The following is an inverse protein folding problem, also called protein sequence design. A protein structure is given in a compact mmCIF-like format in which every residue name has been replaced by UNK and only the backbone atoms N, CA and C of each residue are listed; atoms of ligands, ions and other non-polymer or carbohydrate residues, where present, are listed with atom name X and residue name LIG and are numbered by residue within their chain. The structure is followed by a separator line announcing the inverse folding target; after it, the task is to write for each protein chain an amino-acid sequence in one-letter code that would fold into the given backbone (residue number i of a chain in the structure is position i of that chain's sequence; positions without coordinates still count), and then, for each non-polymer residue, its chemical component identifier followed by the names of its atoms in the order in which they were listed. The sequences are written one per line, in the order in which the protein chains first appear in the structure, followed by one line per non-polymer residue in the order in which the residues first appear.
data_IF_728892149239
#
_entry.id   IF_728892149239
#
_cell.length_a   1.000
_cell.length_b   1.000
_cell.length_c   1.000
_cell.angle_alpha   90.00
_cell.angle_beta   90.00
_cell.angle_gamma   90.00
#
_symmetry.space_group_name_H-M   'P 1'
#
loop_
_entity.id
_entity.type
_entity.pdbx_description
1 polymer ?
#
# COMPACT_ATOMS: atom_id res chain seq x y z
N UNK A 1 16.69 6.06 -7.72
CA UNK A 1 15.51 5.79 -7.49
C UNK A 1 15.28 5.21 -9.08
N UNK A 2 14.11 4.05 -9.09
CA UNK A 2 13.63 3.65 -9.86
C UNK A 2 12.23 4.47 -10.37
N UNK A 3 11.43 4.63 -11.80
CA UNK A 3 10.66 5.54 -11.65
C UNK A 3 9.47 4.59 -12.10
N UNK A 4 8.32 4.03 -11.89
CA UNK A 4 6.87 3.30 -12.89
C UNK A 4 5.97 3.91 -12.97
N UNK A 5 5.48 3.55 -14.15
CA UNK A 5 4.18 4.07 -14.60
C UNK A 5 2.83 3.24 -13.62
N UNK A 6 2.37 4.12 -12.79
CA UNK A 6 0.91 3.38 -12.27
C UNK A 6 0.09 2.72 -12.94
N UNK A 7 -0.17 1.58 -13.15
CA UNK A 7 -0.88 0.86 -14.08
C UNK A 7 -0.72 1.34 -15.87
N UNK A 8 -2.21 1.55 -16.48
CA UNK A 8 -1.48 1.95 -17.48
C UNK A 8 -1.95 3.29 -17.65
N UNK A 9 -1.68 4.31 -16.73
CA UNK A 9 -1.65 5.51 -16.76
C UNK A 9 -0.39 6.13 -17.10
N UNK A 10 -0.61 7.65 -17.52
CA UNK A 10 0.56 8.32 -17.30
C UNK A 10 0.81 9.00 -16.32
N UNK A 11 0.65 8.65 -14.58
CA UNK A 11 1.13 8.72 -13.50
C UNK A 11 1.92 8.17 -13.37
N UNK A 12 3.74 8.77 -12.83
CA UNK A 12 4.43 8.30 -12.90
C UNK A 12 5.24 8.39 -11.39
N UNK A 13 5.60 7.06 -10.93
CA UNK A 13 5.71 7.11 -9.30
C UNK A 13 7.20 6.21 -9.18
N UNK A 14 7.66 6.59 -7.34
CA UNK A 14 8.70 6.42 -7.49
C UNK A 14 8.58 4.72 -7.19
N UNK A 15 9.22 3.76 -7.35
CA UNK A 15 9.23 2.06 -6.64
C UNK A 15 9.17 1.97 -5.18
N UNK A 16 9.43 2.79 -4.12
CA UNK A 16 9.28 3.05 -2.89
C UNK A 16 8.78 4.16 -2.61
N UNK A 17 7.48 4.51 -1.96
CA UNK A 17 6.92 5.48 -1.75
C UNK A 17 6.78 5.17 -0.08
N UNK A 18 6.62 6.95 0.38
CA UNK A 18 6.42 7.03 2.09
C UNK A 18 5.61 7.03 2.45
N UNK A 19 4.72 6.16 3.49
CA UNK A 19 3.85 6.15 4.26
C UNK A 19 3.53 6.57 5.77
N UNK A 20 2.79 7.67 5.92
CA UNK A 20 2.35 8.56 6.90
C UNK A 20 1.59 7.74 8.03
N UNK A 21 1.46 6.90 8.43
CA UNK A 21 0.52 6.60 9.36
C UNK A 21 1.18 6.14 10.32
N UNK A 22 2.31 6.69 10.63
CA UNK A 22 3.47 7.04 11.81
C UNK A 22 3.21 8.33 12.36
N UNK A 23 2.35 9.41 11.54
CA UNK A 23 2.45 10.53 11.79
C UNK A 23 1.11 11.03 12.47
N UNK A 24 1.53 11.78 13.94
CA UNK A 24 0.25 12.51 14.51
C UNK A 24 0.61 12.01 15.95
N UNK A 25 0.07 10.49 15.90
CA UNK A 25 -0.09 9.36 17.19
C UNK A 25 -1.12 9.54 17.65
N UNK A 26 -2.47 10.18 16.99
CA UNK A 26 -3.74 9.83 17.67
C UNK A 26 -4.40 8.96 17.44
N UNK A 27 -5.28 8.49 18.43
CA UNK A 27 -5.93 7.07 18.57
C UNK A 27 -4.90 5.90 19.07
N UNK A 28 -5.99 4.85 18.93
CA UNK A 28 -5.60 3.56 20.05
C UNK A 28 -4.35 2.97 18.57
N UNK A 29 -4.95 2.68 17.71
CA UNK A 29 -4.80 2.40 16.68
C UNK A 29 -3.07 2.79 16.45
N UNK A 30 -3.02 4.16 16.19
CA UNK A 30 -1.77 4.92 15.27
C UNK A 30 -1.33 5.39 16.15
N UNK A 31 -1.42 5.55 17.32
CA UNK A 31 -0.48 6.09 18.50
C UNK A 31 0.56 4.87 19.15
N UNK A 32 -0.08 3.25 18.39
CA UNK A 32 0.96 2.44 18.61
C UNK A 32 2.26 2.21 17.56
N UNK A 33 1.39 2.83 16.29
CA UNK A 33 2.40 2.31 14.61
C UNK A 33 3.51 4.42 15.04
N UNK A 34 3.01 5.11 16.30
CA UNK A 34 4.01 6.04 16.03
C UNK A 34 3.66 7.21 16.46
N UNK A 35 4.11 8.28 17.30
CA UNK A 35 3.67 9.43 16.97
C UNK A 35 4.64 10.68 16.59
N UNK A 36 5.06 10.38 15.10
CA UNK A 36 6.04 11.24 14.69
C UNK A 36 5.17 13.23 14.58
N UNK A 37 6.10 13.88 15.19
CA UNK A 37 5.67 15.28 14.82
C UNK A 37 5.77 15.94 13.77
N UNK A 38 5.86 17.15 13.33
CA UNK A 38 5.93 18.21 12.09
C UNK A 38 7.57 18.05 11.72
N UNK A 39 8.32 17.85 12.80
CA UNK A 39 10.08 18.33 12.49
C UNK A 39 10.43 16.88 12.14
N UNK A 40 10.16 15.75 12.56
CA UNK A 40 10.58 14.49 12.66
C UNK A 40 10.38 14.18 11.02
N UNK A 41 8.98 14.83 10.74
CA UNK A 41 8.53 14.67 9.23
C UNK A 41 8.97 15.36 8.32
N UNK A 42 9.39 16.40 8.84
CA UNK A 42 10.38 17.24 7.73
C UNK A 42 11.36 16.50 7.08
N UNK A 43 12.50 15.99 8.57
CA UNK A 43 13.61 15.41 8.02
C UNK A 43 13.34 14.15 7.44
N UNK A 44 12.05 13.12 7.64
CA UNK A 44 11.99 12.15 6.82
C UNK A 44 11.44 12.72 4.77
N UNK A 45 10.64 13.53 5.47
CA UNK A 45 10.27 14.12 3.62
C UNK A 45 12.05 14.44 2.94
N UNK A 46 13.03 15.00 3.79
CA UNK A 46 14.34 15.75 3.67
C UNK A 46 14.99 14.44 2.61
N UNK A 47 14.79 13.37 3.79
CA UNK A 47 15.66 12.26 3.22
C UNK A 47 15.05 11.64 1.94
N UNK A 48 13.57 11.59 2.28
CA UNK A 48 12.69 10.68 0.77
C UNK A 48 12.75 11.32 -0.14
N UNK A 49 12.59 12.56 -0.11
CA UNK A 49 13.35 13.41 -1.22
C UNK A 49 14.51 13.47 -1.89
N UNK A 50 16.05 13.50 -1.19
CA UNK A 50 17.17 13.00 -1.03
C UNK A 50 17.42 11.96 -1.83
N UNK A 51 16.58 10.93 -1.36
CA UNK A 51 16.46 9.42 -2.29
C UNK A 51 15.51 9.32 -3.67
N UNK A 52 14.81 10.13 -3.88
CA UNK A 52 13.85 10.15 -5.17
C UNK A 52 12.86 9.32 -4.60
N UNK A 53 12.31 9.41 -3.35
CA UNK A 53 10.79 9.13 -2.79
C UNK A 53 10.11 10.24 -2.77
N UNK A 54 9.04 10.14 -3.91
CA UNK A 54 8.33 11.29 -4.92
C UNK A 54 6.95 11.22 -4.33
N UNK A 55 6.66 10.43 -3.74
CA UNK A 55 5.33 9.81 -3.69
C UNK A 55 4.73 9.46 -1.97
N UNK A 56 4.02 10.46 -1.23
CA UNK A 56 3.47 10.32 0.17
C UNK A 56 2.45 9.98 0.05
N UNK A 57 2.05 8.94 0.83
CA UNK A 57 0.48 8.32 0.88
C UNK A 57 -0.14 8.65 2.52
N UNK A 58 -0.93 8.92 2.93
CA UNK A 58 -1.78 8.94 4.14
C UNK A 58 -3.07 8.50 3.76
N UNK A 59 -4.58 8.95 5.12
CA UNK A 59 -5.60 8.88 4.63
C UNK A 59 -6.21 9.82 6.06
N UNK A 60 -7.36 10.15 5.58
CA UNK A 60 -8.17 11.17 6.44
C UNK A 60 -8.63 10.23 7.89
N UNK A 61 -8.19 8.98 8.23
CA UNK A 61 -8.80 8.33 9.43
C UNK A 61 -7.38 8.30 9.88
N UNK A 62 -6.09 8.17 9.73
CA UNK A 62 -4.98 8.43 10.45
C UNK A 62 -5.02 9.39 11.28
N UNK A 63 -4.52 8.66 12.54
CA UNK A 63 -4.45 9.72 13.80
C UNK A 63 -5.39 10.71 13.81
N UNK A 64 -6.98 10.50 13.46
CA UNK A 64 -8.14 11.18 13.20
C UNK A 64 -7.86 12.62 12.74
N UNK A 65 -7.03 12.37 11.19
CA UNK A 65 -6.90 13.42 10.25
C UNK A 65 -5.41 13.85 11.10
N UNK A 66 -4.71 14.11 12.28
CA UNK A 66 -3.35 14.60 12.38
C UNK A 66 -2.37 13.87 11.30
N UNK A 67 -2.40 13.08 10.60
CA UNK A 67 -1.28 12.39 9.59
C UNK A 67 -1.53 13.32 8.37
N UNK A 68 -2.58 13.51 7.67
CA UNK A 68 -2.56 14.65 7.04
C UNK A 68 -1.71 16.86 7.52
N UNK A 69 -2.55 16.59 8.59
CA UNK A 69 -2.08 17.74 9.66
C UNK A 69 -0.98 18.07 9.27
N UNK A 70 -0.02 17.11 10.14
CA UNK A 70 1.67 16.92 9.83
C UNK A 70 2.53 16.52 9.01
N UNK A 71 1.69 15.60 7.86
CA UNK A 71 2.06 16.22 6.69
C UNK A 71 2.29 17.19 5.67
N UNK A 72 1.67 17.92 5.82
CA UNK A 72 0.83 19.03 4.86
C UNK A 72 1.82 20.45 5.74
N UNK A 73 1.82 20.45 6.91
CA UNK A 73 3.11 20.87 7.39
C UNK A 73 4.12 20.88 6.74
N UNK A 74 4.70 19.30 7.07
CA UNK A 74 6.08 19.22 6.75
C UNK A 74 6.67 19.11 5.14
N UNK A 75 5.48 19.30 4.00
CA UNK A 75 5.58 19.71 2.39
C UNK A 75 5.54 20.91 2.33
N UNK A 76 5.50 21.94 3.13
CA UNK A 76 5.02 23.26 3.07
C UNK A 76 6.07 23.98 2.14
N UNK A 77 6.02 24.20 1.26
CA UNK A 77 6.93 25.27 0.09
C UNK A 77 7.45 23.95 -0.92
N UNK A 78 6.85 22.74 -1.03
CA UNK A 78 7.76 21.65 -2.07
C UNK A 78 6.51 21.07 -2.47
N UNK A 79 5.54 21.41 -2.72
CA UNK A 79 3.81 20.75 -3.43
C UNK A 79 4.57 20.29 -4.77
N UNK A 80 5.22 21.26 -5.31
CA UNK A 80 5.68 20.71 -6.83
C UNK A 80 6.68 19.51 -7.39
N UNK A 81 7.53 19.17 -5.57
CA UNK A 81 8.31 18.14 -5.68
C UNK A 81 7.48 16.78 -5.60
N UNK A 82 6.30 16.43 -5.11
CA UNK A 82 6.47 15.19 -4.70
C UNK A 82 4.45 15.38 -5.03
N UNK A 83 4.38 13.94 -5.07
CA UNK A 83 2.86 13.53 -5.24
C UNK A 83 1.89 12.92 -3.99
N UNK A 84 0.83 13.40 -3.78
CA UNK A 84 0.01 13.14 -2.96
C UNK A 84 -0.79 12.16 -2.83
N UNK A 85 -0.65 11.24 -2.14
CA UNK A 85 -2.15 9.83 -1.61
C UNK A 85 -2.64 10.03 -0.53
N UNK A 86 -4.13 10.48 -0.78
CA UNK A 86 -4.00 10.00 0.61
C UNK A 86 -6.17 9.56 0.24
N UNK A 87 -6.49 8.71 1.27
CA UNK A 87 -8.05 8.08 1.12
C UNK A 87 -8.75 8.34 2.09
N UNK A 88 -9.85 7.98 1.69
CA UNK A 88 -11.73 8.26 2.69
C UNK A 88 -12.12 7.03 1.96
N UNK A 89 -13.24 6.74 2.99
CA UNK A 89 -14.73 5.77 3.27
C UNK A 89 -14.63 5.31 4.45
N UNK A 90 -12.95 5.12 4.64
CA UNK A 90 -13.81 4.01 7.00
C UNK A 90 -14.01 5.74 7.73
N UNK A 91 -14.33 4.72 8.68
CA UNK A 91 -15.35 5.52 9.60
C UNK A 91 -14.18 6.42 9.92
N UNK A 92 -14.45 8.03 10.31
CA UNK A 92 -13.87 9.26 11.26
C UNK A 92 -14.68 9.61 12.31
N UNK A 93 -15.43 9.02 12.63
CA UNK A 93 -16.60 9.51 13.67
C UNK A 93 -17.90 8.41 13.95
N UNK A 94 -18.53 8.64 15.04
CA UNK A 94 -19.69 7.89 15.32
C UNK A 94 -20.93 8.73 14.45
N UNK A 95 -21.46 9.48 13.50
CA UNK A 95 -22.02 10.12 13.16
C UNK A 95 -22.38 8.96 11.60
N UNK A 96 -23.70 9.08 11.08
CA UNK A 96 -23.89 8.81 9.92
C UNK A 96 -23.59 9.37 8.63
N UNK A 97 -22.93 10.53 8.70
CA UNK A 97 -21.90 10.77 7.67
C UNK A 97 -20.66 10.76 7.76
N UNK A 98 -20.19 10.31 8.79
CA UNK A 98 -18.56 9.85 9.20
C UNK A 98 -18.35 8.64 8.54
N UNK A 99 -18.73 8.05 7.73
CA UNK A 99 -18.63 6.49 6.58
C UNK A 99 -19.31 6.69 5.75
N UNK A 100 -18.70 5.92 4.47
CA UNK A 100 -18.67 5.13 3.60
C UNK A 100 -18.56 6.07 2.36
N UNK A 101 -19.15 5.60 0.97
CA UNK A 101 -18.29 6.67 -0.59
C UNK A 101 -19.88 7.10 -0.62
N UNK A 102 -21.23 7.82 -0.25
CA UNK A 102 -21.84 8.25 -0.54
C UNK A 102 -21.30 9.90 -0.94
N UNK A 103 -22.02 10.40 -1.95
CA UNK A 103 -21.63 11.20 -2.58
C UNK A 103 -21.21 12.81 -2.11
N UNK A 104 -21.99 13.13 -0.79
CA UNK A 104 -21.86 14.19 0.13
C UNK A 104 -20.89 13.99 0.95
N UNK A 105 -20.61 12.42 1.24
CA UNK A 105 -19.20 12.44 2.35
C UNK A 105 -18.28 12.46 1.48
N UNK A 106 -17.91 11.82 0.73
CA UNK A 106 -16.84 11.90 -0.93
C UNK A 106 -16.22 13.58 -0.74
N UNK A 107 -17.21 14.28 -1.54
CA UNK A 107 -16.80 15.46 -1.68
C UNK A 107 -16.19 16.10 -0.40
N UNK A 108 -17.22 16.09 1.04
CA UNK A 108 -16.80 16.36 1.95
C UNK A 108 -15.77 16.52 2.64
N UNK A 109 -15.13 14.77 2.51
CA UNK A 109 -13.59 14.33 2.80
C UNK A 109 -12.25 14.64 2.14
N UNK A 110 -13.07 15.09 0.85
CA UNK A 110 -11.69 15.45 -0.13
C UNK A 110 -11.57 16.99 0.20
N UNK A 111 -12.07 17.57 0.50
CA UNK A 111 -12.36 18.90 0.86
C UNK A 111 -12.05 19.00 1.98
N UNK A 112 -12.34 18.54 3.31
CA UNK A 112 -11.25 17.99 4.70
C UNK A 112 -9.56 17.84 4.24
N UNK A 113 -9.30 17.07 3.43
CA UNK A 113 -8.20 16.42 3.14
C UNK A 113 -7.26 17.36 2.39
N UNK A 114 -7.88 18.14 1.63
CA UNK A 114 -6.88 19.34 1.08
C UNK A 114 -7.00 20.30 2.27
N UNK A 115 -7.83 20.87 3.06
CA UNK A 115 -7.73 21.98 4.21
C UNK A 115 -6.47 21.50 5.24
N UNK A 116 -6.50 19.94 5.31
CA UNK A 116 -5.44 19.72 6.43
C UNK A 116 -4.05 19.59 6.12
N UNK A 117 -4.15 19.18 4.80
CA UNK A 117 -2.60 18.86 3.93
C UNK A 117 -2.34 20.12 3.76
N UNK A 118 -3.28 21.32 3.41
CA UNK A 118 -2.70 22.83 2.73
C UNK A 118 -2.48 22.52 1.54
N UNK A 119 -3.06 22.02 0.41
CA UNK A 119 -2.97 21.64 -0.59
C UNK A 119 -4.18 22.28 -1.50
N UNK A 120 -4.19 22.64 -3.28
CA UNK A 120 -5.13 22.94 -3.79
C UNK A 120 -5.78 20.90 -4.66
N UNK A 121 -5.20 20.45 -4.75
CA UNK A 121 -4.81 19.25 -5.16
C UNK A 121 -4.31 17.62 -4.79
N UNK A 122 -5.09 16.51 -4.81
CA UNK A 122 -4.63 15.44 -4.63
C UNK A 122 -4.61 14.90 -5.99
N UNK A 123 -3.55 14.38 -5.79
CA UNK A 123 -2.43 13.41 -7.34
C UNK A 123 -3.15 12.10 -6.96
N UNK A 124 -3.49 11.34 -6.23
CA UNK A 124 -4.18 10.13 -6.06
C UNK A 124 -5.00 10.12 -4.84
N UNK A 125 -6.16 10.08 -5.32
CA UNK A 125 -7.25 10.05 -4.12
C UNK A 125 -7.45 8.68 -4.42
N UNK A 126 -7.94 7.43 -3.35
CA UNK A 126 -8.43 6.27 -3.08
C UNK A 126 -9.50 6.11 -2.55
N UNK A 127 -10.25 5.55 -2.35
CA UNK A 127 -11.34 4.48 -1.62
C UNK A 127 -10.67 3.38 -0.61
N UNK A 128 -10.62 3.41 0.99
CA UNK A 128 -9.90 3.31 1.41
C UNK A 128 -10.62 1.42 1.73
N UNK A 129 -12.02 1.58 1.28
CA UNK A 129 -12.36 0.05 1.26
C UNK A 129 -13.85 0.39 0.58
N UNK A 130 -13.93 -1.05 0.09
CA UNK A 130 -15.57 -1.23 -0.58
C UNK A 130 -16.73 -0.36 0.21
N UNK A 131 -17.74 0.42 -0.39
CA UNK A 131 -18.70 0.46 0.51
C UNK A 131 -20.00 -0.47 0.12
N UNK A 132 -20.23 -1.25 0.14
CA UNK A 132 -21.87 -1.94 -0.32
C UNK A 132 -23.35 -1.42 0.08
N UNK A 133 -22.88 -0.39 0.60
CA UNK A 133 -24.21 0.54 0.67
C UNK A 133 -24.84 1.32 -0.06
N UNK A 134 -23.65 2.15 -1.07
CA UNK A 134 -23.54 3.01 -1.65
C UNK A 134 -23.75 2.43 -3.26
N UNK A 135 -24.53 2.68 -3.95
CA UNK A 135 -24.48 2.58 -5.43
C UNK A 135 -23.23 2.61 -6.03
N UNK A 136 -22.57 1.94 -6.78
CA UNK A 136 -21.15 2.11 -7.45
C UNK A 136 -21.03 3.20 -8.62
N UNK A 137 -22.51 3.50 -8.95
CA UNK A 137 -22.49 4.51 -10.16
C UNK A 137 -22.77 5.92 -8.99
N UNK A 138 -23.39 6.25 -7.77
CA UNK A 138 -23.47 7.39 -7.29
C UNK A 138 -21.84 7.50 -7.05
N UNK A 139 -20.87 6.61 -6.12
CA UNK A 139 -19.51 6.63 -6.10
C UNK A 139 -18.72 7.06 -7.13
N UNK A 140 -18.92 6.45 -8.06
CA UNK A 140 -18.31 6.71 -9.50
C UNK A 140 -18.32 8.47 -10.16
N UNK A 141 -19.44 8.75 -9.95
CA UNK A 141 -20.13 10.23 -10.49
C UNK A 141 -19.73 10.98 -9.43
N UNK A 142 -19.38 11.13 -8.37
CA UNK A 142 -18.75 11.52 -7.22
C UNK A 142 -17.66 12.01 -7.65
N UNK A 143 -16.84 10.77 -7.74
CA UNK A 143 -15.29 11.07 -8.11
C UNK A 143 -14.95 11.55 -8.76
N UNK A 144 -15.48 11.35 -10.41
CA UNK A 144 -15.70 12.07 -11.69
C UNK A 144 -15.67 13.55 -11.70
N UNK A 145 -16.58 14.36 -11.06
CA UNK A 145 -16.81 15.14 -10.61
C UNK A 145 -15.71 16.07 -9.70
N UNK A 146 -15.29 15.51 -8.66
CA UNK A 146 -14.05 15.82 -7.96
C UNK A 146 -12.61 16.20 -9.25
N UNK A 147 -12.73 14.92 -9.94
CA UNK A 147 -11.38 14.97 -10.99
C UNK A 147 -11.51 16.30 -11.98
N UNK A 148 -13.15 15.99 -12.40
CA UNK A 148 -13.03 17.63 -13.66
C UNK A 148 -13.06 18.82 -12.66
N UNK A 149 -13.48 18.41 -11.43
CA UNK A 149 -13.02 20.10 -10.59
C UNK A 149 -11.72 20.32 -10.31
N UNK A 150 -10.85 19.76 -10.63
CA UNK A 150 -9.18 19.58 -10.65
C UNK A 150 -8.40 19.32 -9.31
N UNK A 151 -10.20 18.81 -8.41
CA UNK A 151 -9.38 18.55 -6.72
C UNK A 151 -8.89 17.26 -6.52
N UNK A 152 -8.56 16.18 -7.75
CA UNK A 152 -8.11 15.23 -7.45
C UNK A 152 -7.51 14.97 -9.44
N UNK A 153 -6.25 14.08 -9.47
CA UNK A 153 -5.60 13.92 -10.60
C UNK A 153 -6.25 12.11 -11.04
N UNK A 154 -6.26 11.81 -10.19
CA UNK A 154 -5.94 10.00 -10.41
C UNK A 154 -6.75 9.60 -9.18
N UNK A 155 -7.37 8.33 -9.88
CA UNK A 155 -8.28 8.17 -8.96
C UNK A 155 -7.77 6.12 -8.56
N UNK A 156 -7.93 5.83 -7.19
CA UNK A 156 -7.39 4.63 -6.88
C UNK A 156 -8.82 3.82 -6.20
N UNK A 157 -8.61 2.44 -5.58
CA UNK A 157 -9.28 1.53 -4.47
C UNK A 157 -8.12 0.79 -4.04
N UNK A 158 -8.71 0.85 -2.40
CA UNK A 158 -8.07 0.10 -1.46
C UNK A 158 -8.60 -1.19 -1.22
N UNK A 159 -7.99 -2.17 -0.65
CA UNK A 159 -8.86 -3.57 -0.61
C UNK A 159 -10.07 -3.44 -0.76
N UNK A 160 -10.21 -3.64 -1.88
CA UNK A 160 -11.28 -4.14 -2.63
C UNK A 160 -11.20 -5.67 -3.13
N UNK A 161 -12.04 -6.42 -2.91
CA UNK A 161 -12.15 -7.75 -3.31
C UNK A 161 -12.05 -7.72 -5.37
N UNK A 162 -11.96 -8.71 -5.97
CA UNK A 162 -11.67 -8.61 -7.31
C UNK A 162 -12.76 -8.86 -7.85
N UNK A 163 -14.21 -9.19 -7.55
CA UNK A 163 -15.41 -8.58 -8.04
C UNK A 163 -15.78 -7.23 -7.84
N UNK A 164 -15.22 -6.77 -7.02
CA UNK A 164 -15.44 -5.17 -6.70
C UNK A 164 -14.95 -4.37 -7.23
N UNK A 165 -13.82 -4.24 -7.21
CA UNK A 165 -12.65 -3.76 -8.65
C UNK A 165 -13.36 -3.32 -10.02
N UNK A 166 -13.42 -5.44 -10.59
CA UNK A 166 -14.04 -5.11 -11.89
C UNK A 166 -15.27 -4.60 -11.96
N UNK A 167 -16.05 -4.59 -11.11
CA UNK A 167 -17.40 -4.32 -11.15
C UNK A 167 -17.53 -2.30 -10.85
N UNK A 168 -16.48 -2.15 -10.73
CA UNK A 168 -16.20 -0.56 -10.56
C UNK A 168 -15.52 -0.13 -11.80
N UNK A 169 -14.91 -0.81 -12.44
CA UNK A 169 -14.49 -0.62 -13.91
C UNK A 169 -15.42 -0.71 -14.76
N UNK A 170 -15.97 -1.84 -14.50
CA UNK A 170 -16.79 -1.87 -15.81
C UNK A 170 -17.98 -1.13 -15.57
N UNK A 171 -18.40 -0.37 -14.61
CA UNK A 171 -19.62 0.71 -14.04
C UNK A 171 -18.74 2.08 -14.65
N UNK A 172 -17.67 2.27 -14.73
CA UNK A 172 -17.02 3.63 -15.24
C UNK A 172 -16.78 3.74 -16.90
N UNK A 173 -16.36 3.05 -17.42
CA UNK A 173 -16.27 2.21 -18.87
C UNK A 173 -17.66 2.34 -19.65
N UNK A 174 -19.21 1.96 -19.05
CA UNK A 174 -20.05 2.16 -19.39
C UNK A 174 -20.56 3.50 -19.45
N UNK A 175 -20.60 4.26 -18.30
CA UNK A 175 -20.68 5.82 -17.98
C UNK A 175 -19.61 6.44 -18.70
N UNK A 176 -18.60 6.20 -19.39
CA UNK A 176 -17.64 7.53 -19.73
C UNK A 176 -16.85 8.05 -18.59
N UNK A 177 -16.89 7.75 -17.65
CA UNK A 177 -16.44 7.81 -16.13
C UNK A 177 -15.28 7.64 -15.99
N UNK A 178 -14.04 8.76 -14.89
CA UNK A 178 -12.87 8.38 -14.64
C UNK A 178 -12.54 6.77 -14.26
N UNK A 179 -11.71 5.77 -14.87
CA UNK A 179 -11.27 4.67 -13.98
C UNK A 179 -10.60 4.38 -13.23
N UNK A 180 -10.39 4.03 -12.11
CA UNK A 180 -9.16 3.32 -10.96
C UNK A 180 -8.02 2.99 -11.67
N UNK A 181 -6.81 3.60 -11.56
CA UNK A 181 -5.29 3.39 -12.12
C UNK A 181 -4.78 2.40 -10.88
N UNK A 182 -5.25 2.86 -9.53
CA UNK A 182 -4.50 2.22 -8.47
C UNK A 182 -5.39 0.91 -7.92
N UNK A 183 -4.88 0.40 -7.48
CA UNK A 183 -5.21 -0.46 -6.23
C UNK A 183 -4.47 -0.79 -5.00
N UNK A 184 -4.40 -0.23 -4.09
CA UNK A 184 -3.73 -0.46 -2.90
C UNK A 184 -4.11 -1.47 -1.94
N UNK A 185 -2.79 -2.42 -2.17
CA UNK A 185 -3.08 -4.28 -1.64
C UNK A 185 -1.91 -4.35 -0.39
N UNK A 186 -2.82 -5.49 0.29
CA UNK A 186 -2.10 -5.82 1.20
C UNK A 186 -0.85 -7.00 0.21
N UNK A 187 0.24 -6.73 0.58
CA UNK A 187 1.01 -7.91 -0.32
C UNK A 187 2.65 -7.96 0.30
N UNK A 188 3.07 -9.41 0.48
CA UNK A 188 4.21 -9.44 1.17
C UNK A 188 4.82 -10.85 1.01
N UNK A 189 6.29 -11.44 1.37
CA UNK A 189 6.19 -12.88 1.53
C UNK A 189 5.84 -14.06 2.79
N UNK A 190 4.77 -13.20 3.22
CA UNK A 190 3.90 -14.15 4.27
C UNK A 190 2.45 -13.20 3.77
N UNK A 191 2.17 -12.87 2.76
CA UNK A 191 0.67 -12.48 2.65
C UNK A 191 0.63 -12.60 1.05
N UNK A 192 0.59 -13.91 0.25
CA UNK A 192 0.52 -13.67 -1.29
C UNK A 192 -0.98 -13.99 -2.01
N UNK A 193 -1.87 -13.57 -1.31
CA UNK A 193 -3.34 -13.80 -1.71
C UNK A 193 -3.61 -12.40 -3.20
N UNK A 194 -2.85 -11.56 -3.11
CA UNK A 194 -3.36 -10.47 -4.03
C UNK A 194 -2.32 -11.53 -5.32
N UNK A 195 -2.16 -12.67 -5.51
CA UNK A 195 -1.52 -13.10 -7.13
C UNK A 195 -2.42 -14.13 -7.40
N UNK A 196 -3.86 -14.41 -6.37
CA UNK A 196 -4.55 -15.14 -7.39
C UNK A 196 -5.47 -14.64 -8.34
N UNK A 197 -5.83 -13.30 -7.54
CA UNK A 197 -6.87 -12.65 -8.51
C UNK A 197 -6.74 -11.92 -9.26
N UNK A 198 -6.57 -10.50 -7.92
CA UNK A 198 -6.01 -9.41 -7.76
C UNK A 198 -5.14 -9.01 -9.21
N UNK A 199 -3.70 -9.17 -8.45
CA UNK A 199 -2.32 -9.33 -9.62
C UNK A 199 -2.61 -9.72 -11.19
N UNK A 200 -3.42 -10.77 -11.44
CA UNK A 200 -4.06 -11.33 -12.95
C UNK A 200 -5.32 -10.01 -13.53
N UNK A 201 -5.67 -9.53 -12.94
CA UNK A 201 -6.60 -8.24 -12.93
C UNK A 201 -6.06 -7.08 -13.46
N UNK A 202 -5.15 -7.03 -12.65
CA UNK A 202 -4.22 -5.62 -12.72
C UNK A 202 -3.78 -5.49 -13.78
N UNK A 203 -3.15 -6.97 -14.50
CA UNK A 203 -2.58 -6.84 -15.25
C UNK A 203 -3.82 -7.06 -16.96
N UNK A 204 -4.68 -6.97 -16.46
CA UNK A 204 -5.59 -6.89 -17.52
C UNK A 204 -6.14 -6.17 -18.12
N UNK A 205 -6.34 -5.65 -16.92
CA UNK A 205 -7.29 -4.02 -16.56
C UNK A 205 -6.36 -2.70 -16.28
N UNK A 206 -5.35 -2.43 -16.67
CA UNK A 206 -4.36 -1.78 -16.29
C UNK A 206 -3.92 -0.70 -15.04
N UNK A 207 -4.45 -1.71 -14.06
CA UNK A 207 -4.12 -1.39 -12.40
C UNK A 207 -3.08 -1.57 -11.84
N UNK A 208 -2.19 -0.52 -11.49
CA UNK A 208 -0.96 -1.02 -10.74
C UNK A 208 -1.24 -0.68 -9.38
N UNK A 209 -0.31 -1.67 -9.06
CA UNK A 209 -0.50 -2.10 -7.55
C UNK A 209 0.51 -1.24 -6.72
N UNK A 210 -0.05 -0.64 -5.61
CA UNK A 210 0.33 0.02 -4.45
C UNK A 210 0.54 -0.65 -3.39
N UNK A 211 1.68 -1.23 -2.79
CA UNK A 211 1.46 -2.28 -1.66
C UNK A 211 1.84 -1.50 -0.69
N UNK A 212 0.42 -1.85 -0.04
CA UNK A 212 0.82 -1.62 2.34
C UNK A 212 1.35 -2.50 2.88
N UNK A 213 1.93 -2.51 3.73
CA UNK A 213 2.80 -3.41 4.84
C UNK A 213 3.16 -4.52 4.06
N UNK A 214 4.33 -3.87 3.26
CA UNK A 214 5.06 -4.75 2.81
C UNK A 214 6.37 -5.51 3.27
N UNK A 215 6.13 -5.22 4.95
CA UNK A 215 7.13 -6.08 5.66
C UNK A 215 6.28 -7.25 6.52
N UNK A 216 4.88 -7.67 6.52
CA UNK A 216 4.30 -7.90 7.09
C UNK A 216 3.89 -7.66 8.63
N UNK A 217 2.92 -6.25 8.11
CA UNK A 217 3.04 -5.87 9.74
C UNK A 217 4.59 -5.48 10.81
N UNK A 218 5.63 -5.37 10.42
CA UNK A 218 6.46 -5.32 11.16
C UNK A 218 6.93 -7.00 11.24
N UNK A 219 6.73 -8.00 10.98
CA UNK A 219 7.03 -9.73 10.85
C UNK A 219 8.45 -9.75 10.10
N UNK A 220 8.88 -8.94 8.70
CA UNK A 220 10.00 -9.31 7.92
C UNK A 220 10.78 -8.11 8.27
N UNK A 221 10.64 -7.58 9.67
CA UNK A 221 12.50 -7.28 9.74
C UNK A 221 13.42 -7.31 10.77
N UNK A 222 13.54 -8.22 10.40
CA UNK A 222 14.36 -8.93 10.99
C UNK A 222 14.76 -9.34 12.30
N UNK A 223 13.81 -8.90 12.90
CA UNK A 223 13.63 -9.10 14.74
C UNK A 223 13.04 -10.48 14.97
N UNK A 224 12.09 -11.38 14.45
CA UNK A 224 11.55 -12.26 14.64
C UNK A 224 11.91 -13.61 14.36
N UNK A 225 12.43 -14.25 15.05
CA UNK A 225 12.86 -15.30 14.90
C UNK A 225 12.41 -16.85 15.52
N UNK A 226 12.46 -17.88 15.02
CA UNK A 226 11.95 -19.59 15.85
C UNK A 226 12.08 -19.97 17.00
N UNK A 227 11.24 -19.80 18.44
CA UNK A 227 11.85 -19.72 19.50
C UNK A 227 12.14 -18.81 20.15
N UNK A 228 11.87 -17.72 19.46
CA UNK A 228 12.31 -16.16 20.29
C UNK A 228 11.08 -15.93 20.90
N UNK A 229 10.77 -15.13 21.89
CA UNK A 229 9.51 -14.13 22.12
C UNK A 229 9.54 -13.18 20.93
N UNK A 230 8.69 -12.33 20.76
CA UNK A 230 7.95 -10.74 20.08
C UNK A 230 8.68 -9.89 20.78
N UNK A 231 9.35 -8.80 20.03
CA UNK A 231 10.44 -8.02 20.79
C UNK A 231 9.19 -6.85 21.28
N UNK A 232 9.17 -6.94 22.65
CA UNK A 232 9.31 -5.97 23.53
C UNK A 232 8.15 -4.21 22.75
N UNK A 233 7.62 -3.32 22.77
CA UNK A 233 7.33 -2.83 22.28
C UNK A 233 7.17 -3.05 20.62
N UNK A 234 6.90 -3.76 19.61
CA UNK A 234 6.81 -3.86 18.35
C UNK A 234 5.41 -3.64 17.88
N UNK A 235 5.14 -3.45 17.10
CA UNK A 235 4.20 -3.20 15.93
C UNK A 235 2.93 -4.57 15.94
N UNK A 236 3.35 -5.69 16.38
CA UNK A 236 3.15 -7.01 16.40
C UNK A 236 2.82 -7.05 17.69
N UNK A 237 3.43 -6.87 18.79
CA UNK A 237 2.66 -6.98 20.17
C UNK A 237 1.88 -5.84 20.62
N UNK A 238 1.96 -5.36 20.12
CA UNK A 238 0.85 -4.29 20.53
C UNK A 238 -0.74 -4.17 19.52
N UNK A 239 -0.62 -4.44 18.49
CA UNK A 239 -1.82 -4.70 17.58
C UNK A 239 -1.69 -5.52 16.60
N UNK A 240 -1.57 -6.81 16.76
CA UNK A 240 -1.76 -8.56 16.11
C UNK A 240 -3.24 -8.59 15.52
N UNK A 241 -4.19 -7.97 16.61
CA UNK A 241 -5.31 -8.85 16.02
C UNK A 241 -5.55 -7.90 15.11
N UNK A 242 -5.33 -6.39 14.37
CA UNK A 242 -5.51 -5.59 13.63
C UNK A 242 -4.76 -5.25 12.15
N UNK A 243 -3.37 -6.96 12.62
CA UNK A 243 -3.03 -6.92 11.46
C UNK A 243 -3.37 -8.20 10.62
N UNK A 244 -3.00 -8.53 9.02
CA UNK A 244 -2.89 -9.54 8.65
C UNK A 244 -2.71 -10.93 9.26
N UNK A 245 -3.72 -11.62 8.98
CA UNK A 245 -3.28 -13.31 9.77
C UNK A 245 -2.38 -13.81 8.72
N UNK A 246 -1.39 -14.50 9.71
CA UNK A 246 0.09 -15.29 9.37
C UNK A 246 0.49 -16.35 10.05
N UNK A 247 0.69 -17.63 9.38
CA UNK A 247 1.08 -18.68 9.55
C UNK A 247 2.22 -19.02 10.15
N UNK A 248 2.66 -18.94 11.26
CA UNK A 248 3.96 -18.86 12.40
C UNK A 248 4.83 -19.92 11.67
N UNK A 249 4.62 -21.14 11.09
CA UNK A 249 5.54 -21.81 10.47
C UNK A 249 6.05 -20.93 9.13
N UNK A 250 5.08 -20.77 8.24
CA UNK A 250 5.33 -19.83 6.81
C UNK A 250 6.28 -18.94 7.23
N UNK A 251 5.94 -17.82 8.13
CA UNK A 251 7.11 -16.89 8.52
C UNK A 251 8.52 -17.43 9.30
N UNK A 252 8.13 -18.21 9.90
CA UNK A 252 9.96 -18.79 9.99
C UNK A 252 10.70 -19.13 9.29
N UNK A 253 9.92 -19.91 8.23
CA UNK A 253 10.31 -20.90 7.17
C UNK A 253 11.04 -19.49 5.50
N UNK A 254 10.19 -18.69 5.91
CA UNK A 254 10.69 -17.61 4.89
C UNK A 254 11.25 -16.56 6.10
N UNK A 255 11.92 -16.26 6.86
CA UNK A 255 12.52 -15.55 7.62
C UNK A 255 13.73 -16.64 7.80
N UNK A 256 13.96 -17.68 7.87
CA UNK A 256 15.06 -18.68 7.75
C UNK A 256 15.69 -18.63 6.08
N UNK A 257 15.33 -18.33 5.32
CA UNK A 257 15.42 -17.31 3.67
C UNK A 257 16.10 -16.30 3.60
N UNK A 258 15.34 -15.86 4.36
CA UNK A 258 15.43 -14.35 4.42
C UNK A 258 16.88 -13.81 5.25
N UNK A 259 17.47 -14.62 6.27
CA UNK A 259 18.77 -14.50 6.59
C UNK A 259 19.82 -15.16 6.31
N UNK A 260 19.43 -16.51 5.32
CA UNK A 260 20.57 -16.77 4.55
C UNK A 260 21.02 -16.35 3.50
N UNK A 261 20.46 -15.43 2.78
CA UNK A 261 19.96 -14.52 1.61
C UNK A 261 20.88 -13.23 1.97
N UNK A 262 20.48 -12.93 3.51
CA UNK A 262 21.22 -11.40 3.78
C UNK A 262 22.08 -11.81 4.36
N UNK A 263 23.08 -13.00 5.12
CA UNK A 263 24.43 -13.76 5.00
C UNK A 263 25.11 -13.69 3.34
N UNK A 264 24.38 -13.84 2.10
CA UNK A 264 25.35 -13.89 0.92
C UNK A 264 25.61 -12.49 0.11
N UNK A 265 24.34 -11.59 0.77
CA UNK A 265 24.20 -10.84 -0.20
C UNK A 265 24.92 -9.09 0.49
N UNK A 266 24.70 -9.63 2.23
CA UNK A 266 25.40 -8.76 3.22
C UNK A 266 24.46 -7.43 3.26
N UNK A 267 22.80 -7.88 2.47
CA UNK A 267 22.10 -7.29 2.88
C UNK A 267 20.68 -7.60 4.11
N UNK A 268 20.31 -6.02 4.76
CA UNK A 268 19.58 -6.30 5.65
C UNK A 268 18.44 -7.42 5.39
N UNK A 269 17.36 -8.43 5.74
CA UNK A 269 15.87 -8.88 5.89
C UNK A 269 15.25 -8.40 5.28
N UNK A 270 14.87 -6.59 6.04
CA UNK A 270 13.70 -5.83 5.23
C UNK A 270 14.31 -5.23 3.92
N UNK A 271 14.87 -5.01 3.50
CA UNK A 271 15.57 -4.83 2.39
C UNK A 271 15.35 -5.69 1.38
N UNK A 272 15.56 -7.24 1.91
CA UNK A 272 15.55 -8.15 1.20
C UNK A 272 14.38 -8.38 0.91
N UNK A 273 13.20 -8.42 1.68
CA UNK A 273 11.98 -8.61 1.32
C UNK A 273 11.20 -7.64 0.32
N UNK A 274 11.82 -6.13 0.59
CA UNK A 274 10.81 -5.36 -0.08
C UNK A 274 11.82 -5.15 -1.56
N UNK A 275 13.16 -5.56 -2.04
CA UNK A 275 13.29 -5.90 -3.19
C UNK A 275 12.64 -6.82 -3.72
N UNK A 276 11.81 -8.35 -3.03
CA UNK A 276 11.39 -9.31 -3.69
C UNK A 276 10.24 -8.98 -3.88
N UNK A 277 9.91 -7.80 -3.73
CA UNK A 277 8.16 -7.16 -4.04
C UNK A 277 8.34 -6.35 -5.48
N UNK A 278 9.70 -5.36 -5.35
CA UNK A 278 9.73 -5.10 -6.47
C UNK A 278 10.35 -5.88 -7.88
N UNK A 279 10.54 -6.98 -7.80
CA UNK A 279 10.23 -7.96 -8.91
C UNK A 279 8.97 -8.27 -9.76
N UNK A 280 7.82 -8.08 -8.72
CA UNK A 280 6.86 -8.81 -8.58
C UNK A 280 5.99 -7.75 -10.34
N UNK A 281 5.45 -8.54 -11.07
CA UNK A 281 4.44 -7.92 -12.08
C UNK A 281 3.35 -7.13 -11.60
N UNK A 282 2.85 -6.39 -11.91
CA UNK A 282 2.12 -4.97 -11.69
C UNK A 282 2.37 -3.97 -10.77
N UNK A 283 2.97 -4.99 -9.71
CA UNK A 283 4.00 -3.87 -8.65
C UNK A 283 4.49 -2.09 -9.24
N UNK A 284 3.88 -1.04 -8.74
CA UNK A 284 4.12 0.46 -9.69
C UNK A 284 4.62 0.70 -8.27
N UNK A 285 4.51 0.60 -6.90
CA UNK A 285 5.40 1.39 -5.68
C UNK A 285 5.16 0.34 -4.90
N UNK A 286 5.86 0.31 -3.36
CA UNK A 286 5.72 -0.15 -2.29
C UNK A 286 5.81 1.05 -1.26
N UNK A 287 4.88 0.95 -0.27
CA UNK A 287 4.68 2.15 0.72
C UNK A 287 5.72 1.62 1.83
N UNK A 288 6.46 1.95 1.74
CA UNK A 288 7.27 2.09 3.43
C UNK A 288 7.08 3.06 4.38
N UNK A 289 6.80 2.51 5.54
CA UNK A 289 6.79 3.87 7.05
C UNK A 289 8.14 3.28 7.89
N UNK A 290 7.95 4.81 8.14
CA UNK A 290 9.36 4.28 9.32
C UNK A 290 8.82 5.23 10.68
N UNK A 291 9.39 5.09 11.93
CA UNK A 291 8.96 5.63 12.89
C UNK A 291 9.94 6.59 13.65
N UNK A 292 11.21 6.53 12.48
CA UNK A 292 12.78 7.12 12.68
C UNK A 292 13.64 6.91 11.16
N UNK A 293 14.40 8.26 11.37
CA UNK A 293 15.43 8.34 10.28
C UNK A 293 15.64 7.17 9.86
N UNK A 294 17.17 6.62 10.60
CA UNK A 294 17.74 4.60 10.58
C UNK A 294 16.66 3.83 9.97
N UNK A 295 15.16 3.60 10.50
CA UNK A 295 14.49 2.82 9.76
C UNK A 295 14.82 3.38 8.46
N UNK A 296 14.00 4.81 7.80
CA UNK A 296 13.83 5.33 6.72
C UNK A 296 14.55 5.18 5.94
N UNK A 297 16.00 5.00 6.54
CA UNK A 297 17.36 5.15 5.47
C UNK A 297 18.02 3.14 5.20
N UNK A 298 17.65 2.37 6.30
CA UNK A 298 17.55 1.08 5.91
C UNK A 298 16.30 0.99 5.09
N UNK A 299 15.24 0.74 4.89
CA UNK A 299 13.93 0.58 3.91
C UNK A 299 14.37 0.71 2.69
N UNK A 300 14.96 2.57 2.51
CA UNK A 300 15.30 2.80 0.97
C UNK A 300 16.83 2.66 0.68
N UNK A 301 17.50 1.57 1.70
CA UNK A 301 18.62 0.55 0.92
C UNK A 301 18.05 -0.43 0.32
N UNK A 302 17.15 -0.85 0.06
CA UNK A 302 16.32 -2.02 -0.71
C UNK A 302 16.48 -2.15 -2.36
N UNK A 303 16.71 -0.49 -3.18
CA UNK A 303 16.66 -0.14 -3.95
C UNK A 303 18.33 0.38 -4.38
N UNK A 304 18.56 -0.23 -5.62
CA UNK A 304 20.11 0.18 -6.41
C UNK A 304 20.84 -1.10 -6.50
N UNK A 305 20.32 -2.44 -6.01
CA UNK A 305 19.96 -3.89 -6.52
C UNK A 305 19.53 -4.67 -6.71
N UNK A 306 19.40 -5.49 -7.03
CA UNK A 306 18.57 -6.69 -7.39
C UNK A 306 18.91 -8.21 -6.82
N UNK A 307 17.80 -8.55 -6.38
CA UNK A 307 18.34 -10.41 -6.24
C UNK A 307 18.31 -11.30 -7.58
N UNK A 308 19.17 -12.08 -7.28
CA UNK A 308 19.02 -13.62 -8.21
C UNK A 308 17.96 -14.23 -8.40
N UNK A 309 17.90 -14.60 -9.63
CA UNK A 309 17.17 -15.71 -9.65
C UNK A 309 16.57 -16.89 -9.14
N UNK A 310 17.96 -16.92 -8.62
CA UNK A 310 17.98 -18.43 -7.77
C UNK A 310 17.18 -17.74 -6.12
N UNK A 311 17.80 -16.39 -5.82
CA UNK A 311 17.15 -16.11 -4.33
C UNK A 311 16.00 -15.94 -4.62
N UNK A 312 15.12 -15.06 -5.47
CA UNK A 312 13.59 -15.26 -5.69
C UNK A 312 13.33 -16.18 -5.68
N UNK A 313 13.51 -17.32 -6.51
CA UNK A 313 13.32 -18.51 -6.26
C UNK A 313 12.88 -19.20 -5.28
N UNK A 314 14.52 -19.47 -4.55
CA UNK A 314 14.08 -19.40 -3.06
C UNK A 314 13.31 -18.70 -2.23
N UNK A 315 12.96 -17.90 -2.34
CA UNK A 315 11.71 -17.24 -1.48
C UNK A 315 10.33 -17.43 -2.09
N UNK A 316 10.16 -17.79 -3.43
CA UNK A 316 8.90 -17.98 -3.89
C UNK A 316 8.72 -19.18 -3.19
N UNK A 317 9.42 -20.33 -2.78
CA UNK A 317 9.19 -21.97 -2.30
C UNK A 317 8.98 -21.49 -0.85
N UNK A 318 9.95 -20.66 -0.24
CA UNK A 318 9.50 -20.57 1.31
C UNK A 318 8.14 -19.58 1.23
N UNK A 319 7.82 -19.07 0.79
CA UNK A 319 6.71 -18.38 0.89
C UNK A 319 5.48 -19.14 0.55
N UNK A 320 5.77 -19.97 -0.26
CA UNK A 320 4.57 -20.48 -1.03
C UNK A 320 2.71 -20.97 -0.17
N UNK A 321 2.15 -20.55 -1.02
CA UNK A 321 0.83 -20.96 -0.20
C UNK A 321 -0.12 -21.82 -0.66
N UNK A 322 -0.72 -22.36 -0.59
CA UNK A 322 -2.01 -23.48 -1.54
C UNK A 322 -2.92 -22.86 -1.82
N UNK A 323 -3.47 -21.94 -3.14
CA UNK A 323 -4.54 -20.77 -2.82
C UNK A 323 -5.68 -21.74 -3.17
N UNK A 324 -7.21 -20.98 -2.36
CA UNK A 324 -8.14 -21.52 -1.96
C UNK A 324 -8.85 -21.94 -3.66
N UNK A 325 -10.08 -22.65 -3.35
CA UNK A 325 -10.85 -22.72 -5.00
C UNK A 325 -11.49 -21.36 -5.35
N UNK A 326 -11.37 -20.96 -6.17
CA UNK A 326 -11.42 -21.70 -7.70
C UNK A 326 -9.77 -21.38 -8.06
N UNK A 327 -8.82 -20.83 -7.85
CA UNK A 327 -7.58 -20.71 -7.81
C UNK A 327 -6.79 -22.20 -8.12
N UNK A 328 -6.46 -22.68 -7.20
CA UNK A 328 -5.77 -24.02 -6.89
C UNK A 328 -5.78 -24.84 -8.15
N UNK A 329 -6.55 -25.04 -8.71
CA UNK A 329 -6.32 -25.90 -10.05
C UNK A 329 -5.71 -25.00 -10.74
N UNK A 330 -5.48 -23.83 -11.07
CA UNK A 330 -4.79 -23.17 -12.14
C UNK A 330 -3.35 -23.15 -11.62
N UNK A 331 -2.91 -23.52 -10.19
CA UNK A 331 -1.62 -24.08 -9.51
C UNK A 331 -1.00 -25.27 -9.85
N UNK A 332 -2.10 -25.91 -10.14
CA UNK A 332 -1.46 -27.49 -9.44
C UNK A 332 -1.88 -28.59 -10.71
N UNK A 333 -2.84 -28.03 -11.51
CA UNK A 333 -3.58 -29.20 -12.76
C UNK A 333 -2.84 -28.52 -13.88
N UNK A 334 -2.06 -29.48 -15.03
CA UNK A 334 -1.34 -29.19 -15.71
C UNK A 334 -2.64 -28.63 -16.93
N UNK A 335 -3.85 -29.24 -17.00
CA UNK A 335 -4.30 -28.40 -18.21
C UNK A 335 -4.89 -27.53 -17.35
N UNK A 336 -5.67 -27.62 -16.43
CA UNK A 336 -5.68 -25.46 -15.82
C UNK A 336 -4.51 -24.74 -16.22
N UNK A 337 -3.40 -25.09 -15.54
CA UNK A 337 -2.23 -24.13 -15.93
C UNK A 337 -1.93 -23.79 -17.60
N UNK A 338 -2.30 -24.43 -18.07
CA UNK A 338 -2.29 -24.71 -19.77
C UNK A 338 -3.19 -23.36 -20.31
N UNK A 339 -4.73 -22.97 -19.87
CA UNK A 339 -5.39 -22.75 -20.69
C UNK A 339 -5.36 -20.90 -19.77
N UNK A 340 -5.06 -21.01 -18.56
CA UNK A 340 -4.49 -19.97 -17.68
C UNK A 340 -3.50 -20.10 -16.80
N UNK A 341 -2.37 -19.81 -16.46
CA UNK A 341 -1.25 -19.88 -16.57
C UNK A 341 -0.58 -18.61 -15.00
N UNK A 342 -0.36 -19.32 -14.24
CA UNK A 342 -0.23 -18.29 -13.22
C UNK A 342 0.28 -17.21 -13.48
N UNK A 343 0.55 -15.70 -12.97
CA UNK A 343 1.16 -14.30 -13.27
C UNK A 343 2.63 -14.17 -12.89
N UNK A 344 2.79 -15.21 -12.02
CA UNK A 344 4.10 -15.24 -10.69
C UNK A 344 4.47 -16.65 -11.04
#
# INVERSE_FOLDING_TARGET
MEYRRLGASGLVVPALSFGAGTFGGRGELFSAWGDTDVEQARRMVDISLEAGVTMFDTADVYSDGASEEVLGAAIRGRRDQLLLSTKASLPTGPGPFDAGSGRSRLIGAVEASLRRLGVDHIDLFQLHAFDAHTPIDEVLRALDDLVRAGKIRYLGASNFAGWQLMKSLAAADRHGLTRYVAHQVYYSLVGRDYEWELMPLGREEGVGAVVWSPLGWGRLTGKIRRGQPLPAGSRLHQTAEAGPPVNDELLYDVVDVLDEIAAETGKSVPQIALNWLLTRPTVSTVIVGARNEEQLRQNLGAIGWQLTPDQIARLDKASAVTPPYPYYPYYRLPDFTRLNPPAV
#
